data_IF_253574876821
#
_entry.id   IF_253574876821
#
_cell.length_a   1.000
_cell.length_b   1.000
_cell.length_c   1.000
_cell.angle_alpha   90.00
_cell.angle_beta   90.00
_cell.angle_gamma   90.00
#
_symmetry.space_group_name_H-M   'P 1'
#
loop_
_entity.id
_entity.type
_entity.pdbx_description
1 polymer ?
#
# COMPACT_ATOMS: atom_id res chain seq x y z
N UNK A 1 26.15 13.49 -8.57
CA UNK A 1 26.20 11.94 -8.49
C UNK A 1 26.08 11.37 -7.30
N UNK A 2 25.41 10.25 -6.64
CA UNK A 2 25.02 10.17 -5.55
C UNK A 2 25.91 8.85 -5.25
N UNK A 3 26.66 9.40 -3.99
CA UNK A 3 27.98 8.15 -3.78
C UNK A 3 27.72 6.64 -3.61
N UNK A 4 26.69 6.25 -3.70
CA UNK A 4 26.41 4.68 -4.19
C UNK A 4 26.68 4.12 -5.04
N UNK A 5 27.33 2.90 -4.21
CA UNK A 5 28.04 1.59 -5.03
C UNK A 5 26.38 1.25 -6.15
N UNK A 6 26.71 1.42 -7.95
CA UNK A 6 25.70 1.04 -8.63
C UNK A 6 25.55 -0.27 -8.62
N UNK A 7 24.55 -0.52 -9.20
CA UNK A 7 23.43 -2.18 -9.35
C UNK A 7 25.24 -3.25 -9.77
N UNK A 8 25.31 -3.96 -9.28
CA UNK A 8 26.80 -4.54 -10.28
C UNK A 8 25.94 -5.90 -10.82
N UNK A 9 27.00 -6.52 -11.32
CA UNK A 9 26.69 -8.13 -12.49
C UNK A 9 26.16 -8.97 -11.53
N UNK A 10 26.26 -9.08 -9.86
CA UNK A 10 26.29 -9.78 -9.28
C UNK A 10 24.82 -9.65 -8.66
N UNK A 11 24.15 -8.27 -8.77
CA UNK A 11 22.78 -8.34 -8.37
C UNK A 11 22.12 -8.59 -9.32
N UNK A 12 22.39 -8.78 -11.24
CA UNK A 12 22.18 -8.99 -11.69
C UNK A 12 21.43 -10.66 -12.16
N UNK A 13 22.83 -11.51 -11.66
CA UNK A 13 22.79 -13.08 -11.11
C UNK A 13 21.56 -13.51 -10.45
N UNK A 14 21.22 -12.53 -9.21
CA UNK A 14 20.82 -12.44 -8.21
C UNK A 14 19.06 -12.51 -8.49
N UNK A 15 19.12 -11.61 -9.18
CA UNK A 15 17.40 -11.59 -10.00
C UNK A 15 17.35 -12.88 -10.73
N UNK A 16 18.14 -13.27 -11.53
CA UNK A 16 17.97 -14.46 -12.34
C UNK A 16 17.50 -14.95 -11.32
N UNK A 17 18.71 -15.71 -10.17
CA UNK A 17 18.09 -16.48 -9.51
C UNK A 17 16.65 -16.74 -9.01
N UNK A 18 16.57 -15.68 -8.32
CA UNK A 18 14.97 -15.63 -7.81
C UNK A 18 13.99 -15.73 -8.74
N UNK A 19 13.97 -14.87 -9.71
CA UNK A 19 12.91 -15.25 -11.42
C UNK A 19 12.77 -16.90 -11.41
N UNK A 20 14.22 -17.42 -11.35
CA UNK A 20 13.96 -19.15 -11.65
C UNK A 20 12.95 -19.73 -10.33
N UNK A 21 13.83 -19.09 -9.00
CA UNK A 21 13.05 -19.67 -7.53
C UNK A 21 11.67 -19.49 -7.82
N UNK A 22 11.18 -18.63 -8.20
CA UNK A 22 9.86 -17.98 -7.87
C UNK A 22 8.84 -19.11 -8.96
N UNK A 23 9.60 -19.34 -10.08
CA UNK A 23 8.33 -19.96 -11.18
C UNK A 23 8.52 -21.35 -10.77
N UNK A 24 9.85 -21.78 -10.22
CA UNK A 24 9.63 -23.19 -9.28
C UNK A 24 8.73 -23.39 -8.32
N UNK A 25 8.65 -22.23 -7.20
CA UNK A 25 7.66 -22.25 -6.02
C UNK A 25 6.10 -22.54 -6.98
N UNK A 26 6.16 -22.00 -7.86
CA UNK A 26 5.02 -22.09 -9.15
C UNK A 26 4.75 -23.63 -9.30
N UNK A 27 5.62 -24.13 -9.19
CA UNK A 27 5.74 -25.27 -9.95
C UNK A 27 5.86 -25.03 -11.81
N UNK A 28 6.24 -24.22 -12.28
CA UNK A 28 6.63 -23.47 -13.19
C UNK A 28 7.66 -24.21 -13.57
N UNK A 29 7.94 -24.55 -15.12
CA UNK A 29 9.05 -24.92 -15.83
C UNK A 29 10.06 -23.80 -16.41
N UNK A 30 9.18 -22.63 -16.46
CA UNK A 30 9.75 -21.57 -17.80
C UNK A 30 9.39 -20.44 -16.85
N UNK A 31 10.15 -19.38 -16.98
CA UNK A 31 10.29 -18.07 -15.89
C UNK A 31 9.44 -16.89 -17.15
N UNK A 32 8.24 -16.66 -16.05
CA UNK A 32 7.38 -15.40 -16.81
C UNK A 32 8.06 -14.44 -16.54
N UNK A 33 7.25 -13.12 -17.29
CA UNK A 33 7.66 -11.70 -16.94
C UNK A 33 7.24 -11.62 -15.32
N UNK A 34 5.86 -11.99 -14.84
CA UNK A 34 6.01 -11.65 -13.50
C UNK A 34 6.47 -11.90 -12.14
N UNK A 35 7.42 -13.25 -12.59
CA UNK A 35 8.66 -13.82 -12.07
C UNK A 35 9.90 -13.17 -12.02
N UNK A 36 10.02 -12.15 -13.41
CA UNK A 36 11.24 -11.13 -13.10
C UNK A 36 11.10 -9.32 -12.13
N UNK A 37 9.65 -9.22 -12.60
CA UNK A 37 9.00 -8.15 -12.17
C UNK A 37 9.15 -8.26 -10.54
N UNK A 38 9.02 -9.39 -9.81
CA UNK A 38 9.06 -9.96 -8.69
C UNK A 38 10.72 -9.94 -8.38
N UNK A 39 11.31 -10.67 -8.99
CA UNK A 39 12.87 -10.57 -8.92
C UNK A 39 13.51 -8.93 -8.77
N UNK A 40 13.11 -8.04 -9.82
CA UNK A 40 13.31 -6.85 -9.60
C UNK A 40 13.24 -6.21 -8.27
N UNK A 41 11.63 -6.87 -7.84
CA UNK A 41 10.86 -5.48 -6.93
C UNK A 41 11.70 -6.08 -5.45
N UNK A 42 12.53 -7.12 -5.42
CA UNK A 42 12.98 -7.85 -4.25
C UNK A 42 14.34 -7.33 -4.53
N UNK A 43 15.31 -7.61 -4.84
CA UNK A 43 16.35 -6.40 -5.41
C UNK A 43 16.47 -5.15 -4.78
N UNK A 44 15.47 -4.51 -5.83
CA UNK A 44 15.23 -3.14 -5.46
C UNK A 44 14.63 -2.83 -4.03
N UNK A 45 14.27 -3.42 -3.32
CA UNK A 45 13.77 -3.19 -2.20
C UNK A 45 14.99 -3.24 -1.39
N UNK A 46 15.88 -4.57 -1.46
CA UNK A 46 17.13 -4.95 -0.64
C UNK A 46 18.45 -4.04 -1.14
N UNK A 47 18.27 -3.44 -2.29
CA UNK A 47 19.33 -2.54 -2.61
C UNK A 47 19.40 -1.15 -1.77
N UNK A 48 18.03 -0.74 -1.73
CA UNK A 48 17.17 0.75 -1.42
C UNK A 48 17.77 0.50 -0.04
N UNK A 49 17.19 -0.41 0.41
CA UNK A 49 17.50 -0.06 1.99
C UNK A 49 18.75 -0.33 3.01
N UNK A 50 20.13 -0.26 1.85
CA UNK A 50 21.54 -0.62 2.50
C UNK A 50 21.93 1.49 1.71
N UNK A 51 21.29 2.30 0.83
CA UNK A 51 21.38 3.48 1.03
C UNK A 51 21.24 4.29 2.05
N UNK A 52 22.44 5.13 1.87
CA UNK A 52 22.25 6.99 3.01
C UNK A 52 20.59 7.10 2.52
N UNK A 53 19.89 7.78 3.66
CA UNK A 53 18.59 8.08 3.72
C UNK A 53 18.67 8.80 2.52
N UNK A 54 18.97 10.29 2.44
CA UNK A 54 18.77 10.68 1.47
C UNK A 54 18.74 10.25 -0.24
N UNK A 55 19.05 9.14 -0.28
CA UNK A 55 19.25 8.83 -1.29
C UNK A 55 18.41 7.72 -1.43
N UNK A 56 18.32 7.12 -0.42
CA UNK A 56 16.87 6.05 -0.39
C UNK A 56 15.44 6.53 -0.86
N UNK A 57 15.00 7.52 -0.25
CA UNK A 57 14.15 8.45 -0.69
C UNK A 57 14.03 8.94 -1.57
N UNK A 58 14.93 9.64 -2.56
CA UNK A 58 15.03 9.65 -3.90
C UNK A 58 14.61 8.34 -4.41
N UNK A 59 15.72 7.37 -4.37
CA UNK A 59 15.72 5.87 -5.12
C UNK A 59 14.20 5.19 -5.19
N UNK A 60 13.52 5.25 -3.81
CA UNK A 60 11.85 5.01 -3.63
C UNK A 60 11.09 5.69 -4.86
N UNK A 61 10.79 7.01 -4.97
CA UNK A 61 10.33 7.38 -5.11
C UNK A 61 10.37 7.70 -7.08
N UNK A 62 11.90 7.63 -7.31
CA UNK A 62 12.41 6.95 -8.76
C UNK A 62 11.92 5.50 -9.19
N UNK A 63 12.14 4.51 -8.33
CA UNK A 63 11.46 3.40 -8.40
C UNK A 63 10.19 2.72 -8.23
N UNK A 64 9.54 3.22 -7.80
CA UNK A 64 7.99 3.76 -7.25
C UNK A 64 6.90 2.57 -7.96
N UNK A 65 7.22 2.52 -9.17
CA UNK A 65 6.25 1.55 -10.09
C UNK A 65 7.09 0.08 -10.13
N UNK A 66 8.43 -0.17 -10.10
CA UNK A 66 8.83 -1.45 -9.45
C UNK A 66 8.67 -1.79 -8.38
N UNK A 67 8.67 -1.10 -6.97
CA UNK A 67 8.16 -1.21 -5.75
C UNK A 67 7.09 -1.65 -5.47
N UNK A 68 5.90 -0.99 -6.34
CA UNK A 68 4.57 -1.48 -6.31
C UNK A 68 4.18 -2.57 -6.49
N UNK A 69 5.03 -3.84 -7.23
CA UNK A 69 4.41 -4.74 -8.22
C UNK A 69 3.96 -5.76 -7.02
N UNK A 70 3.00 -6.23 -7.53
CA UNK A 70 1.88 -7.60 -6.53
C UNK A 70 2.11 -7.01 -5.24
N UNK A 71 1.88 -5.52 -4.76
CA UNK A 71 1.90 -5.46 -3.01
C UNK A 71 0.40 -5.11 -3.21
N UNK A 72 0.19 -6.31 -2.66
CA UNK A 72 -1.58 -6.63 -1.84
C UNK A 72 -1.18 -5.46 -0.84
N UNK A 73 -1.80 -4.38 -0.77
CA UNK A 73 -2.15 -3.49 0.55
C UNK A 73 -3.34 -3.27 0.62
N UNK A 74 -4.57 -3.36 -0.10
CA UNK A 74 -6.03 -3.10 0.12
C UNK A 74 -6.64 -3.77 1.38
N UNK A 75 -6.23 -4.86 1.92
CA UNK A 75 -6.94 -5.43 2.97
C UNK A 75 -6.92 -4.67 4.12
N UNK A 76 -5.01 -4.71 3.78
CA UNK A 76 -4.36 -3.72 5.33
C UNK A 76 -4.80 -2.57 5.53
N UNK A 77 -5.12 -1.71 4.20
CA UNK A 77 -5.68 -0.07 4.59
C UNK A 77 -7.20 -0.36 4.85
N UNK A 78 -7.90 -1.27 4.56
CA UNK A 78 -9.44 -0.94 4.88
C UNK A 78 -9.23 -1.34 5.94
N UNK A 79 -8.66 -2.39 7.00
CA UNK A 79 -8.61 -2.70 8.26
C UNK A 79 -8.22 -1.43 9.23
N UNK A 80 -7.27 -1.04 8.43
CA UNK A 80 -6.62 0.60 8.85
C UNK A 80 -7.84 1.69 9.09
N UNK A 81 -8.56 1.92 7.89
CA UNK A 81 -9.91 2.82 7.65
C UNK A 81 -10.64 2.38 8.66
N UNK A 82 -11.23 0.54 8.66
CA UNK A 82 -12.30 0.41 9.51
C UNK A 82 -12.12 0.24 10.72
N UNK A 83 -10.86 0.64 11.68
CA UNK A 83 -10.27 0.85 12.83
C UNK A 83 -10.47 2.16 13.03
N UNK A 84 -10.56 3.32 12.59
CA UNK A 84 -10.58 4.84 12.19
C UNK A 84 -12.00 4.92 12.23
N UNK A 85 -12.68 4.56 11.40
CA UNK A 85 -14.45 4.51 11.54
C UNK A 85 -14.78 4.33 12.62
N UNK A 86 -14.76 2.65 12.96
CA UNK A 86 -15.26 2.42 14.84
C UNK A 86 -14.63 2.97 15.49
N UNK A 87 -13.93 3.48 15.58
CA UNK A 87 -13.10 4.97 17.15
C UNK A 87 -14.13 5.88 16.84
N UNK A 88 -14.17 6.41 15.83
CA UNK A 88 -15.04 7.86 15.42
C UNK A 88 -16.92 7.38 15.97
N UNK A 89 -17.06 6.43 15.25
CA UNK A 89 -18.38 5.78 16.00
C UNK A 89 -18.45 5.84 17.35
N UNK A 90 -17.59 4.92 18.41
CA UNK A 90 -17.58 4.85 19.31
C UNK A 90 -17.55 6.01 20.21
N UNK A 91 -16.40 7.31 19.25
CA UNK A 91 -16.54 8.79 20.26
C UNK A 91 -17.67 9.40 20.05
N UNK A 92 -18.54 9.37 19.24
CA UNK A 92 -20.06 10.01 18.63
C UNK A 92 -21.22 9.24 19.49
N UNK A 93 -20.63 8.56 19.93
CA UNK A 93 -21.89 7.53 20.68
C UNK A 93 -21.92 7.72 22.15
N UNK A 94 -20.77 7.91 22.75
CA UNK A 94 -20.16 8.15 24.25
C UNK A 94 -20.04 9.66 24.41
N UNK A 95 -20.30 10.32 23.47
CA UNK A 95 -20.28 11.89 23.84
C UNK A 95 -21.81 12.42 23.20
N UNK A 96 -22.62 11.99 22.33
CA UNK A 96 -23.73 12.27 22.07
C UNK A 96 -24.87 11.59 22.10
N UNK A 97 -24.55 10.29 22.53
CA UNK A 97 -25.54 9.68 22.79
C UNK A 97 -26.36 9.15 21.10
N UNK A 98 -26.13 9.83 20.06
CA UNK A 98 -26.95 10.00 18.95
C UNK A 98 -26.41 8.93 17.52
N UNK A 99 -27.36 8.30 17.24
CA UNK A 99 -27.34 7.00 15.77
C UNK A 99 -26.78 8.50 14.65
N UNK A 100 -26.02 7.73 14.10
CA UNK A 100 -25.18 8.87 13.27
C UNK A 100 -24.91 7.70 11.67
N UNK A 101 -25.71 8.46 11.06
CA UNK A 101 -25.94 7.31 9.58
C UNK A 101 -24.46 7.80 8.59
N UNK A 102 -23.93 8.61 9.00
CA UNK A 102 -22.36 8.83 8.34
C UNK A 102 -21.43 9.48 8.76
N UNK A 103 -20.46 8.56 8.92
CA UNK A 103 -18.56 8.94 9.60
C UNK A 103 -18.10 9.80 8.56
N UNK A 104 -17.33 10.73 9.07
CA UNK A 104 -16.52 11.39 8.12
C UNK A 104 -15.07 11.57 8.50
N UNK A 105 -14.55 10.38 7.82
CA UNK A 105 -12.77 10.61 8.52
C UNK A 105 -11.71 11.45 7.09
N UNK A 106 -10.95 12.33 7.63
CA UNK A 106 -10.07 12.94 7.02
C UNK A 106 -9.10 12.42 6.02
N UNK A 107 -8.87 12.37 4.77
CA UNK A 107 -7.99 11.64 3.70
C UNK A 107 -6.44 12.35 4.76
N UNK A 108 -6.27 13.04 5.33
CA UNK A 108 -5.11 13.73 5.88
C UNK A 108 -4.60 12.49 6.88
N UNK A 109 -5.65 12.20 8.46
CA UNK A 109 -5.24 11.68 8.98
C UNK A 109 -5.66 9.94 9.04
N UNK A 110 -6.04 9.76 7.86
CA UNK A 110 -6.26 8.16 7.39
C UNK A 110 -3.99 8.00 6.54
N UNK A 111 -3.78 9.13 6.07
CA UNK A 111 -2.59 9.47 5.12
C UNK A 111 -1.46 9.02 6.68
N UNK A 112 -1.98 10.32 7.34
CA UNK A 112 -0.62 10.16 8.33
C UNK A 112 -0.84 8.67 9.26
N UNK A 113 -1.92 7.77 9.42
CA UNK A 113 -1.73 6.55 9.84
C UNK A 113 -1.44 5.42 8.89
N UNK A 114 -1.14 5.64 7.70
CA UNK A 114 -0.85 4.85 6.71
C UNK A 114 0.58 5.03 6.39
N UNK A 115 0.84 5.88 6.52
CA UNK A 115 2.46 6.63 6.55
C UNK A 115 3.57 5.55 7.31
N UNK A 116 3.29 5.39 8.32
CA UNK A 116 3.78 4.22 9.47
C UNK A 116 4.32 2.83 9.04
N UNK A 117 3.42 2.44 7.72
CA UNK A 117 3.41 1.34 6.59
C UNK A 117 4.31 1.15 5.21
N UNK A 118 4.94 2.55 5.25
CA UNK A 118 5.14 2.76 3.89
C UNK A 118 4.97 2.33 2.81
N UNK A 119 3.42 3.17 2.72
CA UNK A 119 2.64 2.96 2.02
C UNK A 119 1.86 4.13 1.45
N UNK A 120 2.42 4.78 0.27
CA UNK A 120 2.54 5.88 -0.30
C UNK A 120 1.22 6.36 -1.43
N UNK A 121 0.80 5.14 -1.87
CA UNK A 121 -0.35 5.38 -3.10
C UNK A 121 -1.88 5.05 -2.42
N UNK A 122 -2.60 5.91 -2.14
CA UNK A 122 -3.84 5.16 -1.98
C UNK A 122 -4.50 5.31 -3.22
N UNK A 123 -4.74 5.70 -4.13
CA UNK A 123 -5.38 5.60 -5.16
C UNK A 123 -6.63 4.02 -5.44
N UNK A 124 -5.44 3.24 -5.76
CA UNK A 124 -5.68 1.81 -5.95
C UNK A 124 -6.58 1.30 -5.13
N UNK A 125 -6.38 1.73 -3.36
CA UNK A 125 -6.95 1.56 -2.64
C UNK A 125 -8.47 1.87 -2.79
N UNK A 126 -8.85 3.63 -3.00
CA UNK A 126 -10.47 3.96 -3.28
C UNK A 126 -11.06 3.77 -4.25
N UNK A 127 -10.18 3.28 -5.16
CA UNK A 127 -10.97 2.31 -6.68
C UNK A 127 -11.14 1.24 -6.59
N UNK A 128 -10.83 0.40 -5.38
CA UNK A 128 -10.81 -1.07 -4.86
C UNK A 128 -12.41 -1.12 -4.71
N UNK A 129 -12.69 -2.87 -5.28
CA UNK A 129 -14.16 -3.45 -4.69
C UNK A 129 -14.04 -3.31 -3.21
N UNK A 130 -13.05 -3.85 -2.89
CA UNK A 130 -13.58 -3.90 -1.21
C UNK A 130 -13.78 -2.53 -0.04
N UNK A 131 -13.30 -1.20 -0.75
CA UNK A 131 -13.54 0.13 -0.84
C UNK A 131 -15.14 0.05 -0.47
N UNK A 132 -15.67 0.35 -2.01
CA UNK A 132 -17.16 0.32 -2.13
C UNK A 132 -17.88 -0.53 -1.94
N UNK A 133 -17.68 -2.01 -1.75
CA UNK A 133 -18.49 -3.27 -0.97
C UNK A 133 -19.02 -3.10 0.86
N UNK A 134 -18.24 -1.96 1.08
CA UNK A 134 -17.69 -1.80 2.17
C UNK A 134 -18.67 -0.35 2.68
N UNK A 135 -19.67 0.21 1.88
CA UNK A 135 -19.90 1.61 1.89
C UNK A 135 -19.28 2.54 1.94
N UNK A 136 -17.92 2.90 2.30
CA UNK A 136 -17.18 4.10 1.86
C UNK A 136 -17.30 4.63 0.40
N UNK A 137 -17.06 5.83 0.54
CA UNK A 137 -16.75 6.83 -0.73
C UNK A 137 -16.33 7.61 -0.42
N UNK A 138 -14.62 7.99 -1.41
CA UNK A 138 -13.87 9.08 -1.32
C UNK A 138 -14.31 10.45 -2.01
N UNK A 139 -14.41 11.36 -1.15
CA UNK A 139 -14.77 12.76 -1.50
C UNK A 139 -13.30 13.72 -1.74
N UNK A 140 -13.22 13.83 -3.42
CA UNK A 140 -12.03 14.22 -3.42
C UNK A 140 -11.62 16.22 -3.44
N UNK A 141 -13.36 16.39 -3.41
CA UNK A 141 -13.35 17.78 -3.19
C UNK A 141 -13.24 18.67 -1.73
N UNK A 142 -13.43 17.34 -1.04
CA UNK A 142 -13.52 17.63 0.70
C UNK A 142 -12.32 17.08 1.14
N UNK A 143 -11.55 16.60 0.29
CA UNK A 143 -10.62 15.13 1.39
C UNK A 143 -11.08 14.36 2.38
N UNK A 144 -12.20 13.47 2.26
CA UNK A 144 -13.07 13.34 3.35
C UNK A 144 -13.16 11.51 2.23
N UNK A 145 -12.80 10.92 3.54
CA UNK A 145 -13.57 9.37 3.14
C UNK A 145 -15.02 9.43 3.89
N UNK A 146 -16.03 9.27 3.42
CA UNK A 146 -17.37 9.02 3.95
C UNK A 146 -17.64 7.01 4.21
N UNK A 147 -18.30 7.51 5.03
CA UNK A 147 -18.69 5.31 5.67
C UNK A 147 -20.22 6.33 5.40
N UNK A 148 -21.03 5.13 4.93
CA UNK A 148 -22.76 5.50 5.27
C UNK A 148 -22.52 3.90 6.42
N UNK A 149 -23.20 4.53 7.06
CA UNK A 149 -23.66 3.24 7.65
C UNK A 149 -25.10 3.05 7.31
N UNK A 150 -25.11 1.49 6.87
CA UNK A 150 -26.53 0.96 6.85
C UNK A 150 -27.38 0.65 7.66
N UNK A 151 -28.25 1.41 8.83
CA UNK A 151 -29.24 0.96 9.54
C UNK A 151 -29.68 -0.29 9.59
N UNK A 152 -29.35 -0.85 10.28
CA UNK A 152 -29.85 -2.44 10.62
C UNK A 152 -31.46 -2.09 10.90
N UNK A 153 -31.94 -2.42 10.36
CA UNK A 153 -33.63 -2.98 10.63
C UNK A 153 -33.41 -3.33 11.83
#
# INVERSE_FOLDING_TARGET
MTGSLPITVRHIESMIRMAEANAKMHLRDYVQEDDVNMAIRIMLESFIETQKYSVMKTMRKTFQKYLSFKKDTTELLYFILHQMATDQLAYIRGIHGVTVNTIEIHEKDFKDKVKQIDIHDLRPFFESKLFKNNNFVYDEKRHMVIQTLLLGE
#
